data_IF_525659308514
#
_entry.id   IF_525659308514
#
_cell.length_a   1.000
_cell.length_b   1.000
_cell.length_c   1.000
_cell.angle_alpha   90.00
_cell.angle_beta   90.00
_cell.angle_gamma   90.00
#
_symmetry.space_group_name_H-M   'P 1'
#
loop_
_entity.id
_entity.type
_entity.pdbx_description
1 polymer ?
#
# COMPACT_ATOMS: atom_id res chain seq x y z
N UNK A 1 36.03 15.15 19.97
CA UNK A 1 35.02 15.35 18.43
C UNK A 1 34.18 14.02 18.83
N UNK A 2 33.14 14.21 19.71
CA UNK A 2 31.96 13.62 20.30
C UNK A 2 30.73 14.28 20.56
N UNK A 3 30.55 15.14 19.84
CA UNK A 3 29.28 16.20 20.12
C UNK A 3 28.28 16.27 19.02
N UNK A 4 28.73 15.78 18.03
CA UNK A 4 27.74 15.87 16.73
C UNK A 4 26.89 15.13 16.57
N UNK A 5 27.59 13.62 16.84
CA UNK A 5 26.42 12.67 16.95
C UNK A 5 25.79 12.34 17.84
N UNK A 6 24.97 12.71 19.20
CA UNK A 6 24.28 13.47 19.98
C UNK A 6 23.20 13.84 19.32
N UNK A 7 23.58 15.26 18.37
CA UNK A 7 22.33 16.10 18.26
C UNK A 7 21.64 15.52 17.02
N UNK A 8 22.69 14.41 16.19
CA UNK A 8 21.72 14.12 14.68
C UNK A 8 20.55 12.81 14.97
N UNK A 9 21.10 11.69 16.12
CA UNK A 9 19.83 11.09 16.74
C UNK A 9 18.42 12.11 17.32
N UNK A 10 18.52 13.02 17.36
CA UNK A 10 17.14 13.79 17.71
C UNK A 10 16.74 14.54 16.72
N UNK A 11 17.12 14.49 15.78
CA UNK A 11 16.49 15.16 13.72
C UNK A 11 16.01 14.03 13.78
N UNK A 12 16.52 12.94 13.37
CA UNK A 12 15.74 11.94 12.45
C UNK A 12 14.43 10.57 13.06
N UNK A 13 14.83 10.73 14.74
CA UNK A 13 13.69 10.01 16.02
C UNK A 13 12.38 11.20 15.27
N UNK A 14 12.61 12.60 15.95
CA UNK A 14 11.70 13.89 15.66
C UNK A 14 10.68 13.46 14.41
N UNK A 15 11.42 13.57 13.32
CA UNK A 15 10.94 13.13 11.82
C UNK A 15 10.09 12.19 11.81
N UNK A 16 10.35 11.28 12.50
CA UNK A 16 9.90 9.77 12.23
C UNK A 16 8.49 10.09 13.42
N UNK A 17 8.78 10.67 14.09
CA UNK A 17 7.77 10.54 15.37
C UNK A 17 6.37 11.56 14.61
N UNK A 18 7.17 12.50 14.00
CA UNK A 18 5.99 13.65 13.37
C UNK A 18 5.45 12.76 12.02
N UNK A 19 5.97 11.90 11.25
CA UNK A 19 5.26 11.43 10.47
C UNK A 19 4.38 10.08 10.77
N UNK A 20 4.66 9.49 11.83
CA UNK A 20 3.93 8.59 12.47
C UNK A 20 2.84 8.87 13.20
N UNK A 21 2.94 10.14 13.47
CA UNK A 21 1.66 10.80 14.47
C UNK A 21 0.19 11.16 13.73
N UNK A 22 -0.48 10.23 14.64
CA UNK A 22 -2.16 10.04 13.77
C UNK A 22 -2.90 11.52 14.51
N UNK A 23 -4.07 11.73 13.72
CA UNK A 23 -4.74 12.52 13.97
C UNK A 23 -5.88 11.94 14.54
N UNK A 24 -6.63 12.60 15.79
CA UNK A 24 -7.65 12.18 16.49
C UNK A 24 -8.97 12.14 15.58
N UNK A 25 -9.01 12.79 14.68
CA UNK A 25 -10.38 13.10 13.73
C UNK A 25 -10.11 12.37 12.84
N UNK A 26 -9.45 11.57 12.47
CA UNK A 26 -9.22 10.34 11.46
C UNK A 26 -9.48 9.12 11.84
N UNK A 27 -10.66 8.44 11.23
CA UNK A 27 -10.58 6.72 11.50
C UNK A 27 -9.67 6.25 10.68
N UNK A 28 -8.73 5.61 11.56
CA UNK A 28 -7.66 5.21 10.99
C UNK A 28 -7.96 3.23 10.30
N UNK A 29 -9.01 3.01 11.19
CA UNK A 29 -9.05 1.58 10.41
C UNK A 29 -9.98 1.19 9.31
N UNK A 30 -10.98 2.44 8.65
CA UNK A 30 -11.98 2.47 8.21
C UNK A 30 -10.30 2.83 6.68
N UNK A 31 -9.47 4.50 7.01
CA UNK A 31 -8.49 4.72 6.12
C UNK A 31 -7.49 3.38 5.64
N UNK A 32 -6.81 2.59 6.53
CA UNK A 32 -6.03 1.50 6.08
C UNK A 32 -6.70 0.11 6.13
N UNK A 33 -8.38 0.06 6.47
CA UNK A 33 -9.01 -0.55 5.06
C UNK A 33 -9.15 -0.49 3.34
N UNK A 34 -9.17 0.83 3.45
CA UNK A 34 -9.61 1.41 1.60
C UNK A 34 -7.96 0.78 1.36
N UNK A 35 -6.80 1.29 1.87
CA UNK A 35 -5.54 1.33 1.24
C UNK A 35 -5.20 -0.21 0.95
N UNK A 36 -5.25 -1.16 2.12
CA UNK A 36 -5.76 -2.48 2.06
C UNK A 36 -6.10 -3.38 0.86
N UNK A 37 -7.65 -2.96 0.41
CA UNK A 37 -8.00 -3.32 -0.55
C UNK A 37 -7.44 -2.53 -1.82
N UNK A 38 -7.70 -1.28 -2.20
CA UNK A 38 -6.93 -0.57 -3.04
C UNK A 38 -5.42 -1.62 -3.44
N UNK A 39 -4.87 -1.94 -2.33
CA UNK A 39 -3.76 -2.75 -2.49
C UNK A 39 -3.46 -4.24 -2.82
N UNK A 40 -4.79 -4.88 -2.42
CA UNK A 40 -4.86 -6.22 -3.10
C UNK A 40 -5.24 -6.21 -4.38
N UNK A 41 -6.27 -4.98 -4.62
CA UNK A 41 -6.95 -4.93 -6.55
C UNK A 41 -5.50 -4.54 -6.83
N UNK A 42 -4.36 -3.87 -6.42
CA UNK A 42 -3.34 -3.93 -7.40
C UNK A 42 -2.62 -5.57 -7.69
N UNK A 43 -2.37 -6.04 -6.98
CA UNK A 43 -1.67 -7.35 -6.90
C UNK A 43 -2.52 -8.05 -7.71
N UNK A 44 -3.95 -8.47 -7.22
CA UNK A 44 -4.54 -8.85 -8.35
C UNK A 44 -4.82 -8.44 -9.93
N UNK A 45 -4.36 -7.44 -9.88
CA UNK A 45 -4.71 -7.04 -11.29
C UNK A 45 -3.26 -7.20 -12.14
N UNK A 46 -2.29 -7.11 -11.10
CA UNK A 46 -1.02 -7.70 -11.68
C UNK A 46 -0.64 -8.50 -11.84
N UNK A 47 -1.43 -9.87 -11.04
CA UNK A 47 -1.13 -10.96 -11.56
C UNK A 47 -2.20 -11.22 -12.33
N UNK A 48 -3.38 -10.32 -13.11
CA UNK A 48 -4.09 -11.25 -14.00
C UNK A 48 -3.57 -10.88 -15.44
N UNK A 49 -2.42 -9.90 -15.28
CA UNK A 49 -1.85 -9.30 -16.55
C UNK A 49 -0.91 -10.41 -17.01
N UNK A 50 -0.39 -10.93 -15.98
CA UNK A 50 1.00 -11.94 -16.00
C UNK A 50 0.54 -13.50 -16.33
N UNK A 51 -1.01 -13.43 -15.96
CA UNK A 51 -1.99 -14.91 -16.19
C UNK A 51 -1.74 -14.79 -17.38
N UNK A 52 -2.57 -13.50 -17.97
CA UNK A 52 -3.14 -13.69 -19.35
C UNK A 52 -1.44 -13.72 -20.10
N UNK A 53 -0.91 -13.48 -19.58
CA UNK A 53 0.62 -12.96 -20.82
C UNK A 53 0.88 -14.13 -21.13
N UNK A 54 1.06 -14.49 -20.03
CA UNK A 54 1.49 -16.27 -20.20
C UNK A 54 0.72 -16.99 -20.73
N UNK A 55 -1.13 -16.94 -20.79
CA UNK A 55 -1.69 -17.51 -21.57
C UNK A 55 -1.23 -17.48 -23.15
N UNK A 56 -1.36 -16.12 -23.24
CA UNK A 56 -1.10 -16.12 -25.20
C UNK A 56 0.16 -16.60 -25.72
N UNK A 57 0.93 -16.26 -24.77
CA UNK A 57 2.41 -17.42 -25.30
C UNK A 57 2.27 -18.65 -25.29
N UNK A 58 1.06 -19.49 -24.52
CA UNK A 58 1.00 -20.65 -24.34
C UNK A 58 -0.39 -21.54 -25.55
N UNK A 59 -1.25 -20.31 -25.88
CA UNK A 59 -2.27 -21.53 -26.41
C UNK A 59 -2.12 -20.94 -27.77
N UNK A 60 -0.99 -20.77 -28.36
CA UNK A 60 -0.84 -20.48 -29.83
C UNK A 60 -1.44 -19.64 -30.65
N UNK A 61 -1.38 -19.97 -31.74
CA UNK A 61 -2.45 -19.31 -32.91
C UNK A 61 -3.43 -20.08 -33.49
N UNK A 62 -4.51 -19.81 -32.64
CA UNK A 62 -5.96 -19.55 -32.66
C UNK A 62 -6.99 -18.50 -32.51
N UNK A 63 -7.95 -18.80 -32.78
CA UNK A 63 -9.22 -17.44 -32.63
C UNK A 63 -10.13 -16.77 -31.45
N UNK A 64 -9.37 -18.51 -30.55
CA UNK A 64 -9.36 -17.67 -29.44
C UNK A 64 -7.97 -16.70 -28.58
N UNK A 65 -6.76 -17.18 -28.86
CA UNK A 65 -5.91 -16.53 -28.76
C UNK A 65 -5.87 -14.86 -29.07
N UNK A 66 -6.50 -14.93 -30.29
CA UNK A 66 -6.86 -13.40 -30.88
C UNK A 66 -7.50 -12.49 -29.45
N UNK A 67 -9.16 -13.27 -29.35
CA UNK A 67 -9.48 -12.82 -28.53
C UNK A 67 -9.22 -12.20 -27.08
N UNK A 68 -8.42 -13.22 -26.78
CA UNK A 68 -7.59 -13.20 -25.17
C UNK A 68 -6.19 -12.19 -25.60
N UNK A 69 -5.52 -12.09 -26.49
CA UNK A 69 -4.61 -11.10 -27.06
C UNK A 69 -5.53 -9.80 -26.93
N UNK A 70 -6.28 -9.21 -27.46
CA UNK A 70 -7.17 -8.36 -27.49
C UNK A 70 -7.36 -7.52 -26.06
N UNK A 71 -8.03 -8.75 -25.26
CA UNK A 71 -8.07 -8.68 -23.94
C UNK A 71 -6.88 -8.51 -23.03
N UNK A 72 -5.75 -8.92 -23.17
CA UNK A 72 -4.49 -8.93 -22.26
C UNK A 72 -4.22 -7.26 -22.51
N UNK A 73 -4.30 -6.54 -23.78
CA UNK A 73 -3.66 -5.31 -24.46
C UNK A 73 -4.32 -4.58 -23.28
N UNK A 74 -5.66 -4.51 -24.13
CA UNK A 74 -6.88 -3.42 -23.12
C UNK A 74 -6.42 -3.41 -21.46
N UNK A 75 -6.05 -4.72 -20.83
CA UNK A 75 -6.07 -4.68 -19.32
C UNK A 75 -4.40 -4.22 -19.33
N UNK A 76 -3.42 -3.61 -20.00
CA UNK A 76 -1.92 -3.90 -19.99
C UNK A 76 -2.13 -2.74 -18.64
N UNK A 77 -1.24 -2.56 -17.64
CA UNK A 77 -0.77 -1.57 -17.11
C UNK A 77 -2.08 -0.88 -15.96
N UNK A 78 -3.15 -1.79 -16.20
CA UNK A 78 -4.33 -0.95 -15.67
C UNK A 78 -4.35 -1.21 -13.86
N UNK A 79 -3.45 -1.88 -13.27
CA UNK A 79 -2.97 -1.95 -11.80
C UNK A 79 -2.44 -0.69 -11.90
N UNK A 80 -1.54 0.55 -12.54
CA UNK A 80 -0.62 1.32 -12.26
C UNK A 80 -1.43 2.19 -11.55
N UNK A 81 -2.65 2.07 -12.24
CA UNK A 81 -3.65 3.17 -10.78
C UNK A 81 -3.86 2.96 -10.03
N UNK A 82 -3.36 2.10 -9.30
CA UNK A 82 -3.67 1.43 -7.90
C UNK A 82 -1.82 0.97 -6.91
N UNK A 83 -1.02 1.85 -7.92
CA UNK A 83 0.22 1.37 -7.21
C UNK A 83 0.47 2.47 -6.04
N UNK A 84 -0.27 3.58 -6.21
CA UNK A 84 -0.03 4.72 -5.35
C UNK A 84 -0.44 4.25 -4.07
N UNK A 85 -1.55 3.47 -3.91
CA UNK A 85 -1.94 3.09 -2.66
C UNK A 85 -1.06 1.62 -1.97
N UNK A 86 -0.32 1.27 -2.70
CA UNK A 86 0.71 0.51 -1.76
C UNK A 86 1.86 1.63 -1.10
N UNK A 87 2.53 2.35 -1.00
CA UNK A 87 3.14 3.23 -0.09
C UNK A 87 1.93 3.66 0.92
N UNK A 88 0.61 4.18 0.88
CA UNK A 88 -0.36 4.57 1.95
C UNK A 88 -0.48 3.52 2.77
N UNK A 89 -0.39 2.21 2.06
CA UNK A 89 -0.81 0.90 2.96
C UNK A 89 0.40 0.87 4.10
N UNK A 90 1.52 0.84 3.40
CA UNK A 90 2.85 0.80 3.61
C UNK A 90 2.90 1.49 5.13
N UNK A 91 2.49 2.57 5.02
CA UNK A 91 2.50 3.91 6.00
C UNK A 91 1.51 3.99 6.88
N UNK A 92 -0.05 3.47 6.50
CA UNK A 92 -1.04 3.58 7.31
C UNK A 92 -0.78 2.71 8.20
N UNK A 93 -0.20 1.66 8.11
CA UNK A 93 -0.02 0.06 9.53
C UNK A 93 0.50 0.53 10.52
N UNK A 94 1.55 1.34 10.73
CA UNK A 94 2.21 2.21 11.89
C UNK A 94 1.43 3.05 12.71
N UNK A 95 0.56 4.32 12.11
CA UNK A 95 0.09 5.06 12.18
C UNK A 95 -0.97 4.39 12.69
N UNK A 96 -1.40 3.51 12.14
CA UNK A 96 -2.86 2.75 12.88
C UNK A 96 -2.48 2.10 13.87
N UNK A 97 -1.15 2.08 14.36
CA UNK A 97 -0.43 1.06 15.58
C UNK A 97 -0.54 1.98 16.60
N UNK A 98 0.23 3.19 16.46
CA UNK A 98 -0.07 4.46 17.07
C UNK A 98 -1.09 4.74 17.51
N UNK A 99 -2.24 5.06 17.19
CA UNK A 99 -3.43 5.73 17.11
C UNK A 99 -4.02 4.13 18.08
N UNK A 100 -4.11 2.97 17.66
CA UNK A 100 -4.53 2.06 18.93
C UNK A 100 -3.76 2.40 20.01
N UNK A 101 -2.83 2.72 20.41
CA UNK A 101 -1.98 2.36 21.46
C UNK A 101 -2.11 3.98 21.86
N UNK A 102 -2.69 5.17 21.82
CA UNK A 102 -3.37 6.05 21.86
C UNK A 102 -4.86 6.05 22.32
N UNK A 103 -5.26 5.69 21.84
CA UNK A 103 -6.82 5.02 22.10
C UNK A 103 -6.80 3.92 23.82
N UNK A 104 -5.98 3.33 23.96
CA UNK A 104 -6.00 2.18 24.67
C UNK A 104 -5.48 2.86 26.28
N UNK A 105 -4.66 4.10 25.78
CA UNK A 105 -4.39 4.62 27.25
C UNK A 105 -5.30 5.31 27.42
N UNK A 106 -6.13 6.11 26.88
CA UNK A 106 -7.47 6.93 27.23
C UNK A 106 -8.10 6.11 27.87
N UNK A 107 -8.81 4.92 27.52
CA UNK A 107 -9.59 4.03 28.14
C UNK A 107 -9.10 3.84 29.53
N UNK A 108 -7.76 3.53 30.16
CA UNK A 108 -7.65 3.48 31.27
C UNK A 108 -7.59 4.57 32.27
N UNK A 109 -8.05 5.51 32.47
CA UNK A 109 -7.72 6.56 32.76
C UNK A 109 -9.21 7.50 33.57
N UNK A 110 -10.00 6.59 32.72
CA UNK A 110 -11.51 6.80 32.91
C UNK A 110 -12.40 5.27 34.01
#
# INVERSE_FOLDING_TARGET
MSSTASKEVNVVGRFWNNLLEPSDDINYNFITGCYLTATVVCVCLFGVEKLLDMYVVAAGSSNVSESITELASSIHGIYLVFIPFIPCFLWGVPVRSEFLKRRSKHIKVD
#
